data_IF_810331304033
#
_entry.id   IF_810331304033
#
_cell.length_a   1.000
_cell.length_b   1.000
_cell.length_c   1.000
_cell.angle_alpha   90.00
_cell.angle_beta   90.00
_cell.angle_gamma   90.00
#
_symmetry.space_group_name_H-M   'P 1'
#
loop_
_entity.id
_entity.type
_entity.pdbx_description
1 polymer ?
#
# COMPACT_ATOMS: atom_id res chain seq x y z
N UNK A 1 -14.65 -1.99 0.31
CA UNK A 1 -13.25 -2.11 0.64
C UNK A 1 -13.09 -3.00 1.41
N UNK A 2 -12.38 -3.57 1.33
CA UNK A 2 -11.65 -4.58 2.15
C UNK A 2 -9.83 -4.95 2.36
N UNK A 3 -9.44 -3.83 3.18
CA UNK A 3 -8.12 -3.88 3.61
C UNK A 3 -7.62 -5.35 3.86
N UNK A 4 -6.52 -5.64 3.79
CA UNK A 4 -5.69 -6.84 4.75
C UNK A 4 -4.72 -6.57 5.36
N UNK A 5 -4.69 -6.04 6.94
CA UNK A 5 -3.68 -6.29 7.54
C UNK A 5 -3.20 -6.97 8.15
N UNK A 6 -1.90 -7.20 8.06
CA UNK A 6 -0.49 -8.35 8.65
C UNK A 6 -0.97 -8.67 10.00
N UNK A 7 -0.67 -9.78 10.19
CA UNK A 7 -0.81 -10.39 12.07
C UNK A 7 0.57 -9.36 12.45
N UNK A 8 1.61 -9.15 12.04
CA UNK A 8 2.45 -7.91 12.56
C UNK A 8 2.40 -6.76 12.51
N UNK A 9 1.36 -6.34 11.75
CA UNK A 9 0.90 -4.95 11.91
C UNK A 9 -0.42 -5.05 13.11
N UNK A 10 -1.35 -5.66 13.35
CA UNK A 10 -2.39 -5.52 14.04
C UNK A 10 -1.31 -5.98 15.67
N UNK A 11 -0.49 -6.34 15.54
CA UNK A 11 0.14 -7.22 17.09
C UNK A 11 1.27 -5.57 17.94
N UNK A 12 1.31 -5.07 16.19
CA UNK A 12 2.20 -3.65 16.87
C UNK A 12 1.06 -2.66 17.27
N UNK A 13 0.29 -2.37 16.44
CA UNK A 13 -1.18 -1.34 17.06
C UNK A 13 -1.71 -2.13 18.48
N UNK A 14 -1.75 -3.06 18.52
CA UNK A 14 -2.50 -3.59 19.81
C UNK A 14 -1.45 -3.22 20.67
N UNK A 15 -0.20 -3.60 20.87
CA UNK A 15 0.52 -3.85 21.72
C UNK A 15 1.92 -2.70 21.87
N UNK A 16 2.39 -1.84 21.05
CA UNK A 16 3.05 -1.30 20.86
C UNK A 16 3.18 0.37 20.40
N UNK A 17 2.69 0.67 19.83
CA UNK A 17 2.31 1.96 18.78
C UNK A 17 1.00 2.24 18.29
N UNK A 18 1.17 3.77 17.26
CA UNK A 18 0.51 4.00 15.93
C UNK A 18 0.52 3.11 15.24
N UNK A 19 -0.86 3.16 14.23
CA UNK A 19 -0.86 2.80 12.79
C UNK A 19 0.16 3.58 12.12
N UNK A 20 0.14 5.08 12.42
CA UNK A 20 1.31 5.84 11.50
C UNK A 20 2.62 5.39 11.97
N UNK A 21 2.78 5.19 13.36
CA UNK A 21 4.34 4.98 13.38
C UNK A 21 4.77 3.49 13.45
N UNK A 22 4.07 2.41 12.93
CA UNK A 22 4.32 1.28 12.19
C UNK A 22 4.40 1.88 10.44
N UNK A 23 3.97 2.25 10.18
CA UNK A 23 4.02 2.76 8.64
C UNK A 23 4.75 3.61 7.81
N UNK A 24 5.29 4.76 8.71
CA UNK A 24 5.78 5.99 8.12
C UNK A 24 7.50 5.23 7.71
N UNK A 25 7.88 5.42 6.75
CA UNK A 25 8.92 5.90 6.29
C UNK A 25 8.55 4.30 4.83
N UNK A 26 7.73 3.71 4.49
CA UNK A 26 7.21 2.31 3.77
C UNK A 26 7.35 2.85 2.45
N UNK A 27 7.25 1.92 1.76
CA UNK A 27 6.84 1.79 0.33
C UNK A 27 5.45 1.33 -0.18
N UNK A 28 5.08 1.89 -1.46
CA UNK A 28 4.00 0.85 -1.75
C UNK A 28 3.79 0.75 -3.39
N UNK A 29 4.05 -0.72 -3.37
CA UNK A 29 4.69 -1.58 -4.51
C UNK A 29 2.74 -1.57 -4.84
N UNK A 30 2.42 -1.92 -6.11
CA UNK A 30 1.65 -1.91 -7.11
C UNK A 30 2.01 -3.63 -7.93
N UNK A 31 1.26 -4.13 -8.08
CA UNK A 31 1.75 -5.30 -8.70
C UNK A 31 0.50 -6.22 -9.34
N UNK A 32 0.44 -6.67 -10.45
CA UNK A 32 -0.11 -7.63 -11.36
C UNK A 32 -0.44 -9.14 -10.64
N UNK A 33 -1.07 -10.04 -11.23
CA UNK A 33 -1.08 -10.91 -10.97
C UNK A 33 -2.45 -11.20 -9.69
N UNK A 34 -2.59 -12.78 -8.96
CA UNK A 34 -3.36 -13.11 -8.02
C UNK A 34 -2.96 -12.17 -6.57
N UNK A 35 -4.05 -11.56 -6.59
CA UNK A 35 -4.05 -10.75 -5.05
C UNK A 35 -3.75 -11.21 -3.88
N UNK A 36 -2.76 -11.97 -3.23
CA UNK A 36 -2.61 -12.44 -1.68
C UNK A 36 -3.78 -12.69 -1.18
N UNK A 37 -3.74 -13.84 -0.10
CA UNK A 37 -5.61 -14.28 0.44
C UNK A 37 -5.53 -13.44 1.88
N UNK A 38 -4.24 -13.13 2.33
CA UNK A 38 -3.48 -12.20 3.07
C UNK A 38 -2.30 -11.42 3.10
N UNK A 39 -2.77 -9.94 4.09
CA UNK A 39 -1.42 -9.29 3.94
C UNK A 39 0.28 -10.32 4.53
N UNK A 40 0.03 -11.21 5.23
CA UNK A 40 1.00 -12.29 5.72
C UNK A 40 1.77 -13.26 4.59
N UNK A 41 1.22 -13.44 3.88
CA UNK A 41 0.80 -14.74 2.42
C UNK A 41 1.95 -13.93 1.26
N UNK A 42 3.05 -14.77 1.35
CA UNK A 42 4.50 -14.48 -0.06
C UNK A 42 3.55 -13.91 -1.08
N UNK A 43 3.83 -13.16 -2.02
CA UNK A 43 3.54 -12.33 -2.94
C UNK A 43 3.33 -13.52 -4.45
N UNK A 44 4.00 -14.87 -4.22
CA UNK A 44 3.98 -15.77 -5.21
C UNK A 44 4.46 -15.45 -6.67
N UNK A 45 3.69 -15.66 -7.59
CA UNK A 45 4.07 -15.06 -8.86
C UNK A 45 3.95 -13.88 -9.05
N UNK A 46 3.24 -13.01 -8.11
CA UNK A 46 2.65 -11.42 -8.80
C UNK A 46 4.42 -10.89 -9.07
N UNK A 47 3.96 -10.07 -9.96
CA UNK A 47 4.49 -8.85 -10.98
C UNK A 47 4.56 -7.27 -10.35
N UNK A 48 5.64 -7.34 -9.52
CA UNK A 48 5.95 -5.58 -9.24
C UNK A 48 5.44 -4.88 -10.99
N UNK A 49 4.69 -3.89 -10.73
CA UNK A 49 5.17 -2.90 -11.62
C UNK A 49 4.83 -1.43 -11.16
N UNK A 50 4.99 -1.18 -10.30
CA UNK A 50 5.38 -0.01 -9.67
C UNK A 50 5.95 0.22 -8.01
N UNK A 51 7.11 1.11 -7.44
CA UNK A 51 7.18 1.17 -6.76
C UNK A 51 7.23 2.48 -6.29
N UNK A 52 5.76 2.95 -5.32
CA UNK A 52 5.80 4.50 -5.31
C UNK A 52 6.17 4.70 -3.59
N UNK A 53 7.49 5.89 -4.05
CA UNK A 53 7.92 6.35 -3.06
C UNK A 53 8.03 8.12 -2.88
N UNK A 54 8.31 8.85 -1.87
CA UNK A 54 8.40 10.27 -2.34
C UNK A 54 9.40 10.38 -3.41
N UNK A 55 8.79 11.43 -4.18
CA UNK A 55 8.70 11.81 -6.14
C UNK A 55 9.24 10.54 -6.59
N UNK A 56 8.97 9.38 -6.34
CA UNK A 56 9.84 8.55 -7.08
C UNK A 56 10.97 7.85 -6.83
N UNK A 57 12.04 8.81 -5.60
CA UNK A 57 13.26 8.56 -5.52
C UNK A 57 13.90 7.63 -4.46
N UNK A 58 12.72 6.34 -4.51
CA UNK A 58 12.93 5.19 -3.36
C UNK A 58 13.20 5.90 -1.58
N UNK A 59 12.75 7.07 -1.49
CA UNK A 59 12.59 7.79 0.00
C UNK A 59 10.77 7.02 0.62
N UNK A 60 11.07 6.28 1.70
CA UNK A 60 9.82 6.20 2.29
C UNK A 60 8.80 7.30 2.38
N UNK A 61 7.72 6.62 2.14
CA UNK A 61 6.82 7.69 2.28
C UNK A 61 5.71 7.58 3.73
N UNK A 62 5.27 9.25 3.94
CA UNK A 62 4.83 9.56 5.61
C UNK A 62 3.61 9.40 5.48
N UNK A 63 2.91 9.73 6.59
CA UNK A 63 1.74 10.05 6.22
C UNK A 63 1.61 11.21 6.74
N UNK A 64 0.12 11.96 7.10
CA UNK A 64 -0.47 13.27 7.99
C UNK A 64 0.11 13.05 9.27
N UNK A 65 0.58 14.18 9.98
CA UNK A 65 0.78 14.32 11.32
C UNK A 65 -0.10 13.65 12.31
N UNK A 66 -1.42 14.26 11.98
CA UNK A 66 -3.01 13.55 12.58
C UNK A 66 -3.68 12.42 11.92
N UNK A 67 -4.44 11.86 12.45
CA UNK A 67 -5.42 11.12 11.60
C UNK A 67 -6.69 11.74 12.76
N UNK A 68 -7.53 11.89 11.16
CA UNK A 68 -8.89 12.34 11.72
C UNK A 68 -10.05 11.36 11.48
N UNK A 69 -11.04 11.64 12.07
CA UNK A 69 -11.96 10.20 12.27
C UNK A 69 -11.65 9.29 12.50
N UNK A 70 -10.84 8.72 12.97
CA UNK A 70 -10.20 6.96 12.58
C UNK A 70 -9.71 6.96 10.94
N UNK A 71 -9.63 7.91 10.60
CA UNK A 71 -8.49 7.51 8.95
C UNK A 71 -7.85 8.75 9.02
N UNK A 72 -6.49 7.56 8.88
CA UNK A 72 -4.81 7.88 8.06
C UNK A 72 -4.58 8.43 6.97
N UNK A 73 -4.39 9.30 6.65
CA UNK A 73 -3.99 9.76 5.41
C UNK A 73 -2.72 10.41 5.03
N UNK A 74 -2.33 9.99 3.31
CA UNK A 74 -0.91 10.32 2.82
C UNK A 74 -0.88 11.85 3.24
N UNK A 75 0.66 12.19 3.60
CA UNK A 75 1.22 13.77 3.98
C UNK A 75 0.71 14.32 2.76
N UNK A 76 0.17 14.98 2.91
CA UNK A 76 -0.30 16.23 1.62
C UNK A 76 1.16 17.24 1.26
N UNK A 77 2.19 17.14 1.66
CA UNK A 77 3.35 17.60 1.48
C UNK A 77 4.07 17.05 0.77
N UNK A 78 3.89 15.73 0.55
CA UNK A 78 4.29 14.60 -0.59
C UNK A 78 4.15 14.35 -2.00
N UNK A 79 5.07 14.31 -2.68
CA UNK A 79 4.71 14.09 -4.28
C UNK A 79 4.54 12.18 -4.13
N UNK A 80 3.59 11.35 -3.89
CA UNK A 80 4.19 9.96 -3.81
C UNK A 80 3.74 9.04 -5.04
N UNK A 81 4.54 9.26 -5.94
CA UNK A 81 4.74 8.40 -7.03
C UNK A 81 5.91 8.01 -7.57
N UNK A 82 5.74 6.72 -8.66
CA UNK A 82 6.93 5.27 -8.79
C UNK A 82 6.90 5.30 -10.30
N UNK A 83 8.14 5.40 -11.28
CA UNK A 83 8.12 5.28 -12.08
C UNK A 83 7.66 3.65 -13.00
N UNK A 84 6.52 3.37 -13.42
CA UNK A 84 6.28 2.04 -14.03
C UNK A 84 7.36 1.27 -14.76
N UNK A 85 7.38 0.24 -14.33
CA UNK A 85 8.69 -0.62 -14.81
C UNK A 85 8.19 -2.07 -15.82
N UNK A 86 6.98 -2.60 -15.42
CA UNK A 86 5.77 -2.96 -15.80
C UNK A 86 4.81 -2.57 -16.15
N UNK A 87 3.98 -3.36 -16.63
CA UNK A 87 2.34 -3.01 -17.18
C UNK A 87 1.97 -3.06 -18.39
N UNK A 88 0.97 -2.58 -18.93
CA UNK A 88 -0.32 -3.00 -20.70
C UNK A 88 -1.16 -4.00 -20.10
N UNK A 89 -1.91 -3.85 -21.19
CA UNK A 89 -3.02 -4.18 -21.21
C UNK A 89 -3.38 -6.03 -20.75
N UNK A 90 -2.16 -6.92 -20.95
CA UNK A 90 -1.90 -8.20 -20.57
C UNK A 90 -1.34 -8.40 -19.40
N UNK A 91 -1.29 -7.12 -18.27
CA UNK A 91 -0.51 -7.24 -17.27
C UNK A 91 -1.44 -5.85 -16.37
N UNK A 92 -2.27 -6.06 -16.25
CA UNK A 92 -3.33 -5.40 -15.16
C UNK A 92 -2.83 -5.07 -13.81
N UNK A 93 -2.69 -3.78 -13.07
CA UNK A 93 -3.06 -3.53 -11.59
C UNK A 93 -3.95 -4.13 -10.84
N UNK A 94 -3.58 -5.09 -10.26
CA UNK A 94 -4.26 -5.72 -9.35
C UNK A 94 -4.66 -5.52 -8.11
N UNK A 95 -3.38 -5.53 -7.56
CA UNK A 95 -3.43 -5.38 -6.03
C UNK A 95 -2.43 -4.00 -5.55
N UNK A 96 -2.29 -3.71 -4.49
CA UNK A 96 -1.18 -3.10 -3.58
C UNK A 96 -0.65 -3.97 -2.43
N UNK A 97 0.58 -3.45 -1.96
CA UNK A 97 0.87 -3.73 -0.91
C UNK A 97 1.66 -2.50 -0.28
N UNK A 98 1.44 -1.63 1.11
CA UNK A 98 2.34 -1.00 1.65
C UNK A 98 3.05 -1.61 2.78
N UNK A 99 4.81 -2.06 2.61
CA UNK A 99 5.84 -2.58 3.27
C UNK A 99 7.08 -1.80 3.33
N UNK A 100 7.82 -2.10 4.21
CA UNK A 100 8.96 -1.83 4.72
C UNK A 100 9.84 -1.93 3.32
N UNK A 101 10.71 -0.73 3.39
CA UNK A 101 11.32 -1.00 1.79
C UNK A 101 12.24 -2.33 1.49
N UNK A 102 12.81 -2.73 2.52
CA UNK A 102 13.70 -4.45 2.38
C UNK A 102 12.92 -4.98 2.67
N UNK A 103 11.53 -5.32 2.64
CA UNK A 103 10.51 -6.42 2.75
C UNK A 103 10.81 -7.23 1.85
N UNK A 104 10.99 -8.51 1.66
CA UNK A 104 11.57 -9.81 0.73
C UNK A 104 10.54 -9.57 0.24
N UNK A 105 8.80 -9.74 0.16
CA UNK A 105 7.54 -10.19 -0.41
C UNK A 105 7.44 -11.60 0.24
N UNK A 106 8.27 -12.59 0.64
CA UNK A 106 7.77 -13.83 1.74
C UNK A 106 7.51 -14.13 2.47
N UNK A 107 6.89 -15.14 2.99
CA UNK A 107 5.37 -15.39 3.46
C UNK A 107 5.92 -15.20 5.22
N UNK A 108 5.46 -14.16 5.94
CA UNK A 108 5.70 -13.65 7.27
C UNK A 108 4.84 -12.81 8.10
N UNK A 109 4.63 -13.47 9.51
CA UNK A 109 3.77 -13.02 10.42
C UNK A 109 4.39 -11.88 11.36
N UNK A 110 5.70 -11.20 11.13
CA UNK A 110 6.09 -10.20 11.60
C UNK A 110 6.46 -9.09 10.87
N UNK A 111 6.21 -9.24 9.52
CA UNK A 111 6.47 -8.17 9.04
C UNK A 111 5.06 -7.59 8.46
N UNK A 112 5.29 -6.01 8.82
CA UNK A 112 4.19 -5.22 9.03
C UNK A 112 3.74 -4.52 7.75
N UNK A 113 2.48 -5.05 7.54
CA UNK A 113 1.70 -4.74 5.63
C UNK A 113 0.95 -4.39 5.58
N UNK A 114 -0.07 -3.76 4.58
CA UNK A 114 -1.09 -3.42 4.61
C UNK A 114 -1.25 -3.78 2.89
N UNK A 115 -2.42 -4.51 2.82
CA UNK A 115 -2.86 -4.96 1.37
C UNK A 115 -3.88 -4.72 1.00
N UNK A 116 -4.08 -4.44 -0.26
CA UNK A 116 -5.94 -4.20 -1.10
C UNK A 116 -5.81 -3.64 -2.54
N UNK A 117 -7.00 -3.74 -2.57
CA UNK A 117 -7.14 -4.01 -4.66
C UNK A 117 -6.62 -2.46 -4.90
N UNK A 118 -6.37 -2.71 -6.41
CA UNK A 118 -5.97 -1.56 -7.42
C UNK A 118 -7.02 -1.25 -7.92
N UNK A 119 -7.52 0.02 -8.67
CA UNK A 119 -8.49 0.49 -9.21
C UNK A 119 -9.11 1.75 -9.25
N UNK A 120 -10.39 2.21 -10.27
CA UNK A 120 -10.66 3.48 -9.48
C UNK A 120 -11.76 3.50 -8.86
N UNK A 121 -12.43 2.36 -8.45
CA UNK A 121 -13.14 2.24 -7.19
C UNK A 121 -12.87 0.93 -6.04
N UNK A 122 -11.85 1.10 -5.98
CA UNK A 122 -11.08 -0.31 -5.18
C UNK A 122 -10.05 0.71 -3.98
N UNK A 123 -10.01 -0.07 -3.10
CA UNK A 123 -8.81 0.68 -1.93
C UNK A 123 -7.83 1.37 -2.23
N UNK A 124 -6.73 1.62 -3.08
CA UNK A 124 -5.97 1.85 -4.37
C UNK A 124 -6.29 3.02 -5.25
N UNK A 125 -6.99 4.19 -5.06
CA UNK A 125 -7.16 5.13 -6.31
C UNK A 125 -6.26 4.98 -7.64
N UNK A 126 -6.46 4.44 -8.47
CA UNK A 126 -5.83 4.76 -9.64
C UNK A 126 -6.74 4.72 -10.93
N UNK A 127 -6.61 6.42 -12.06
CA UNK A 127 -7.79 6.08 -13.23
C UNK A 127 -8.00 4.79 -13.84
N UNK A 128 -6.36 4.34 -13.68
CA UNK A 128 -6.57 3.21 -14.68
C UNK A 128 -5.78 1.91 -14.17
N UNK A 129 -6.48 0.39 -14.59
CA UNK A 129 -5.55 -0.47 -14.45
C UNK A 129 -4.23 -0.81 -15.58
N UNK A 130 -4.53 -0.41 -16.62
CA UNK A 130 -3.74 -0.22 -17.59
C UNK A 130 -2.70 0.77 -17.61
N UNK A 131 -0.90 0.27 -17.10
CA UNK A 131 -0.46 1.00 -17.10
C UNK A 131 1.02 0.85 -17.83
N UNK A 132 0.97 2.21 -18.44
CA UNK A 132 2.14 2.12 -19.27
C UNK A 132 3.68 1.95 -18.68
N UNK A 133 4.41 1.44 -19.71
CA UNK A 133 5.83 1.17 -18.98
C UNK A 133 6.34 2.91 -19.30
N UNK A 134 7.34 2.58 -18.24
CA UNK A 134 8.12 4.41 -18.53
C UNK A 134 7.89 5.79 -17.88
N UNK A 135 6.01 5.57 -18.14
CA UNK A 135 5.43 6.76 -17.09
C UNK A 135 5.44 6.80 -15.79
N UNK A 136 5.33 7.57 -15.03
CA UNK A 136 5.44 7.88 -13.74
C UNK A 136 3.73 7.57 -13.58
N UNK A 137 3.94 7.13 -12.15
CA UNK A 137 2.20 6.88 -11.08
C UNK A 137 2.23 7.33 -10.49
N UNK A 138 1.26 8.68 -10.09
CA UNK A 138 0.83 9.77 -9.08
C UNK A 138 0.35 8.68 -8.04
N UNK A 139 -0.04 8.36 -6.76
CA UNK A 139 -0.87 8.75 -5.88
C UNK A 139 -1.71 9.90 -5.31
N UNK A 140 -2.82 10.32 -5.75
CA UNK A 140 -2.67 11.58 -5.39
C UNK A 140 -3.79 11.47 -3.98
N UNK A 141 -4.55 10.78 -3.72
CA UNK A 141 -4.69 10.52 -2.27
C UNK A 141 -4.75 8.71 -2.02
N UNK A 142 -4.85 8.61 -0.54
CA UNK A 142 -4.13 7.35 0.07
C UNK A 142 -4.47 7.20 1.11
N UNK A 143 -5.86 6.43 1.75
CA UNK A 143 -6.42 6.45 3.08
C UNK A 143 -6.66 5.20 3.68
N UNK A 144 -6.12 5.01 4.84
CA UNK A 144 -6.21 3.66 5.54
C UNK A 144 -7.41 4.52 6.89
N UNK A 145 -8.15 3.58 6.88
CA UNK A 145 -9.71 3.88 7.97
C UNK A 145 -9.59 2.30 9.15
N UNK A 146 -9.24 2.87 10.35
CA UNK A 146 -9.04 1.86 11.37
C UNK A 146 -11.45 1.70 10.99
N UNK A 147 -11.35 -0.06 11.11
CA UNK A 147 -12.72 0.01 11.67
C UNK A 147 -13.78 0.80 11.84
N UNK A 148 -14.53 1.37 11.84
CA UNK A 148 -15.34 1.43 13.01
C UNK A 148 -16.21 0.91 13.42
N UNK A 149 -16.58 0.61 15.16
CA UNK A 149 -17.99 -0.28 15.56
C UNK A 149 -18.94 0.09 16.40
N UNK A 150 -19.84 0.48 15.56
CA UNK A 150 -21.18 1.56 15.73
C UNK A 150 -21.61 0.42 16.75
N UNK A 151 -21.69 1.26 18.44
CA UNK A 151 -22.65 0.67 19.85
C UNK A 151 -21.63 -0.10 20.21
N UNK A 152 -20.91 0.66 21.09
CA UNK A 152 -20.25 0.67 22.37
C UNK A 152 -20.72 1.64 22.81
#
# INVERSE_FOLDING_TARGET
MTIKTSTGLRNYVMASGSLKAALDGYVLNIYAGTEPATADAALGAATLLTTVSVGGTGTGVTFASAAADGVLQKNASEAWSGTIVAGGESLPAVFYRLQAPDDTGLASTMARRVQGGVGPSRDLKISSTTLVVGNEQPIDSYYLSWPYMPGV
#
